data_IF_184193842033
#
_entry.id   IF_184193842033
#
_cell.length_a   1.000
_cell.length_b   1.000
_cell.length_c   1.000
_cell.angle_alpha   90.00
_cell.angle_beta   90.00
_cell.angle_gamma   90.00
#
_symmetry.space_group_name_H-M   'P 1'
#
loop_
_entity.id
_entity.type
_entity.pdbx_description
1 polymer ?
#
# COMPACT_ATOMS: atom_id res chain seq x y z
N UNK A 1 3.70 -6.65 19.17
CA UNK A 1 4.39 -5.81 18.82
C UNK A 1 3.84 -5.51 16.75
N UNK A 2 3.28 -4.36 17.06
CA UNK A 2 2.68 -4.09 16.01
C UNK A 2 4.09 -3.90 14.60
N UNK A 3 4.05 -4.07 13.64
CA UNK A 3 4.43 -4.00 12.15
C UNK A 3 5.05 -2.64 12.07
N UNK A 4 5.94 -2.55 11.60
CA UNK A 4 6.75 -0.70 11.46
C UNK A 4 5.81 -0.29 10.67
N UNK A 5 5.33 -0.84 9.31
CA UNK A 5 4.40 -0.50 8.30
C UNK A 5 3.20 -1.17 8.04
N UNK A 6 2.16 -0.76 7.24
CA UNK A 6 1.16 -1.89 7.12
C UNK A 6 1.12 -2.68 6.05
N UNK A 7 0.95 -4.17 6.44
CA UNK A 7 1.10 -4.71 5.51
C UNK A 7 -0.57 -5.52 5.42
N UNK A 8 -0.78 -6.33 3.83
CA UNK A 8 -1.81 -7.09 3.44
C UNK A 8 -1.76 -8.43 4.64
N UNK A 9 -2.20 -9.49 4.55
CA UNK A 9 -2.47 -10.65 5.37
C UNK A 9 -1.81 -11.72 3.89
N UNK A 10 -2.28 -11.34 3.24
CA UNK A 10 -2.31 -12.41 1.78
C UNK A 10 -0.77 -12.08 1.41
N UNK A 11 -0.02 -10.79 1.67
CA UNK A 11 1.04 -10.56 1.06
C UNK A 11 1.25 -10.73 -0.44
N UNK A 12 0.15 -10.48 -1.28
CA UNK A 12 0.25 -10.99 -2.84
C UNK A 12 0.23 -9.16 -2.97
N UNK A 13 -0.31 -8.13 -2.77
CA UNK A 13 -0.37 -6.88 -2.58
C UNK A 13 0.33 -6.13 -1.61
N UNK A 14 1.00 -4.83 -2.23
CA UNK A 14 1.37 -3.77 -0.98
C UNK A 14 0.26 -2.83 -1.23
N UNK A 15 0.24 -1.61 0.19
CA UNK A 15 -0.40 -1.00 0.29
C UNK A 15 0.29 0.22 -0.12
N UNK A 16 0.58 0.85 -1.03
CA UNK A 16 0.74 2.26 -1.39
C UNK A 16 0.54 3.38 -0.72
N UNK A 17 1.27 4.35 -0.47
CA UNK A 17 0.52 5.52 0.25
C UNK A 17 0.69 6.35 -0.69
N UNK A 18 0.19 7.65 -1.17
CA UNK A 18 0.53 8.72 -1.21
C UNK A 18 0.70 10.20 -0.08
N UNK A 19 1.55 10.70 -0.70
CA UNK A 19 2.07 11.75 0.04
C UNK A 19 1.29 12.76 0.48
N UNK A 20 1.15 13.93 1.26
CA UNK A 20 0.46 15.00 1.44
C UNK A 20 0.56 15.85 0.33
N UNK A 21 2.26 15.82 -0.55
CA UNK A 21 2.03 16.53 -1.56
C UNK A 21 1.76 15.99 -3.10
N UNK A 22 1.72 15.00 -3.03
CA UNK A 22 1.14 13.62 -4.09
C UNK A 22 -0.39 14.03 -3.75
N UNK A 23 -0.93 13.50 -5.49
CA UNK A 23 -2.74 13.62 -5.73
C UNK A 23 -2.57 12.21 -5.66
N UNK A 24 -2.45 11.32 -5.37
CA UNK A 24 -2.53 9.80 -5.33
C UNK A 24 -3.78 9.07 -4.57
N UNK A 25 -4.23 8.32 -4.84
CA UNK A 25 -5.41 7.62 -4.88
C UNK A 25 -5.63 7.02 -3.17
N UNK A 26 -4.63 6.44 -2.87
CA UNK A 26 -4.60 5.61 -1.60
C UNK A 26 -3.41 6.71 -0.17
N UNK A 27 -4.70 6.61 0.58
CA UNK A 27 -4.21 7.56 1.94
C UNK A 27 -4.53 6.52 2.71
N UNK A 28 -3.38 7.14 3.98
CA UNK A 28 -3.33 7.01 5.59
C UNK A 28 -4.71 6.65 6.31
N UNK A 29 -5.17 7.44 5.91
CA UNK A 29 -6.52 8.37 6.76
C UNK A 29 -7.57 7.04 6.13
N UNK A 30 -7.67 6.25 5.05
CA UNK A 30 -8.26 5.17 4.33
C UNK A 30 -8.21 3.77 4.76
N UNK A 31 -7.12 3.52 5.39
CA UNK A 31 -6.86 2.19 5.86
C UNK A 31 -8.01 1.14 5.84
N UNK A 32 -8.35 0.26 5.76
CA UNK A 32 -9.04 -0.70 5.99
C UNK A 32 -9.40 -1.06 7.24
N UNK A 33 -10.15 -1.19 7.98
CA UNK A 33 -10.56 -2.09 9.66
C UNK A 33 -9.79 -2.58 9.63
N UNK A 34 -8.92 -3.30 11.09
CA UNK A 34 -8.24 -4.36 11.31
C UNK A 34 -9.37 -5.48 10.92
N UNK A 35 -9.40 -6.87 10.61
CA UNK A 35 -9.73 -7.75 11.08
C UNK A 35 -9.33 -8.57 11.57
N UNK A 36 -9.91 -9.73 12.21
CA UNK A 36 -9.66 -11.07 12.99
C UNK A 36 -10.75 -11.85 12.84
N UNK A 37 -10.75 -12.96 11.82
CA UNK A 37 -10.87 -13.72 11.14
C UNK A 37 -12.13 -12.90 10.64
N UNK A 38 -13.64 -13.27 10.89
CA UNK A 38 -15.29 -12.01 10.16
C UNK A 38 -15.38 -11.00 11.13
N UNK A 39 -14.62 -10.79 12.23
CA UNK A 39 -15.11 -9.64 12.97
C UNK A 39 -14.28 -8.66 12.34
N UNK A 40 -14.97 -7.31 12.28
CA UNK A 40 -14.08 -6.01 12.04
C UNK A 40 -13.76 -5.39 13.50
N UNK A 41 -12.56 -4.80 13.90
CA UNK A 41 -12.03 -4.64 14.80
C UNK A 41 -12.52 -2.46 15.19
N UNK A 42 -12.98 -1.95 15.91
CA UNK A 42 -13.09 -0.91 16.35
C UNK A 42 -12.89 -0.18 17.26
N UNK A 43 -12.17 -0.98 18.05
CA UNK A 43 -11.80 -0.39 19.49
C UNK A 43 -10.25 0.67 19.42
N UNK A 44 -9.98 1.40 20.42
CA UNK A 44 -8.79 2.03 20.24
C UNK A 44 -7.87 1.16 21.95
N UNK A 45 -7.10 1.19 21.79
CA UNK A 45 -5.80 0.58 22.81
C UNK A 45 -6.19 1.35 23.95
N UNK A 46 -6.68 0.20 24.80
CA UNK A 46 -6.52 0.87 26.19
C UNK A 46 -5.32 0.74 26.80
N UNK A 47 -4.93 1.83 27.46
CA UNK A 47 -3.48 2.00 28.35
C UNK A 47 -3.33 0.85 29.50
N UNK A 48 -2.62 0.24 30.01
CA UNK A 48 -2.22 -0.80 31.03
C UNK A 48 -3.34 -1.57 30.67
N UNK A 49 -3.56 -1.98 29.99
CA UNK A 49 -4.21 -3.40 28.93
C UNK A 49 -3.32 -4.09 28.20
N UNK A 50 -3.56 -4.97 28.05
CA UNK A 50 -2.76 -6.11 27.03
C UNK A 50 -3.25 -6.40 26.01
N UNK A 51 -4.70 -5.35 26.03
CA UNK A 51 -5.81 -5.31 24.61
C UNK A 51 -5.80 -6.40 23.73
N UNK A 52 -6.14 -7.69 24.87
CA UNK A 52 -6.21 -9.35 24.36
C UNK A 52 -7.63 -9.00 23.45
N UNK A 53 -7.88 -9.54 22.47
CA UNK A 53 -8.95 -9.61 21.14
C UNK A 53 -9.93 -10.59 22.19
N UNK A 54 -11.51 -9.88 22.62
CA UNK A 54 -12.52 -11.00 23.02
C UNK A 54 -13.33 -10.76 22.31
N UNK A 55 -14.94 -11.46 22.54
CA UNK A 55 -15.86 -11.59 22.08
C UNK A 55 -16.85 -10.48 21.90
N UNK A 56 -16.27 -9.41 22.46
CA UNK A 56 -17.12 -7.89 22.73
C UNK A 56 -16.50 -7.15 21.71
N UNK A 57 -15.49 -7.23 21.52
CA UNK A 57 -14.54 -6.39 20.74
C UNK A 57 -12.93 -6.37 20.45
N UNK A 58 -12.49 -5.50 20.02
CA UNK A 58 -10.78 -6.03 19.45
C UNK A 58 -10.08 -4.56 19.21
N UNK A 59 -9.08 -4.11 18.80
CA UNK A 59 -8.93 -3.19 19.07
C UNK A 59 -8.17 -2.85 17.88
N UNK A 60 -8.55 -2.30 16.74
CA UNK A 60 -8.58 -1.14 15.58
C UNK A 60 -6.84 -1.12 15.28
N UNK A 61 -6.17 -2.06 15.50
CA UNK A 61 -4.38 -1.55 14.81
C UNK A 61 -3.94 -0.97 13.87
N UNK A 62 -5.26 -0.77 13.05
CA UNK A 62 -4.76 -0.46 11.61
C UNK A 62 -4.90 1.38 11.38
N UNK A 63 -5.94 1.89 12.48
CA UNK A 63 -5.61 3.49 12.47
C UNK A 63 -4.34 4.01 13.20
N UNK A 64 -3.71 3.17 13.98
CA UNK A 64 -1.96 3.94 13.93
C UNK A 64 -0.99 4.36 13.09
N UNK A 65 -1.83 3.69 11.62
CA UNK A 65 -0.77 4.32 10.69
C UNK A 65 -1.31 5.32 9.81
N UNK A 66 -0.62 6.36 10.54
CA UNK A 66 -1.61 8.09 9.90
C UNK A 66 -0.45 8.14 9.12
N UNK A 67 0.77 7.98 8.89
CA UNK A 67 1.96 8.88 8.45
C UNK A 67 2.41 7.55 6.99
N UNK A 68 2.37 8.63 5.51
CA UNK A 68 3.12 7.85 4.45
C UNK A 68 4.51 7.86 4.49
N UNK A 69 5.36 6.81 4.52
CA UNK A 69 6.70 7.29 4.83
C UNK A 69 7.51 6.25 3.36
N UNK A 70 8.53 6.50 3.31
CA UNK A 70 8.95 5.08 2.72
C UNK A 70 9.45 4.27 3.52
N UNK A 71 9.07 3.13 3.74
CA UNK A 71 9.29 1.94 4.26
C UNK A 71 8.84 0.77 3.70
N UNK A 72 9.91 -0.30 4.34
CA UNK A 72 9.90 -1.61 3.10
C UNK A 72 10.65 -1.96 2.22
N UNK A 73 10.37 -2.98 1.29
CA UNK A 73 10.73 -3.30 0.14
C UNK A 73 9.86 -2.26 -0.71
N UNK A 74 10.41 -2.08 -2.08
CA UNK A 74 9.86 -2.15 -3.41
C UNK A 74 8.80 -3.15 -3.46
N UNK A 75 7.65 -2.67 -4.61
CA UNK A 75 6.84 -3.87 -5.34
C UNK A 75 7.48 -4.79 -6.14
N UNK A 76 6.80 -5.80 -6.00
CA UNK A 76 7.54 -7.31 -6.71
C UNK A 76 8.82 -7.72 -6.22
N UNK A 77 9.07 -7.98 -4.67
CA UNK A 77 10.30 -8.24 -3.95
C UNK A 77 11.47 -7.40 -4.11
N UNK A 78 11.26 -6.14 -4.44
CA UNK A 78 12.67 -4.71 -4.85
C UNK A 78 12.62 -4.78 -6.16
N UNK A 79 11.81 -5.18 -7.02
CA UNK A 79 12.34 -5.42 -8.61
C UNK A 79 11.85 -4.19 -9.53
N UNK A 80 10.55 -4.01 -9.05
CA UNK A 80 9.91 -2.62 -9.84
C UNK A 80 9.78 -1.17 -9.41
N UNK A 81 10.77 -0.34 -9.24
CA UNK A 81 11.05 1.09 -8.78
C UNK A 81 11.24 2.18 -9.44
N UNK A 82 11.08 3.15 -9.42
CA UNK A 82 11.85 4.61 -10.49
C UNK A 82 12.83 5.07 -9.98
N UNK A 83 13.18 4.57 -8.95
CA UNK A 83 14.18 5.43 -7.69
C UNK A 83 15.87 5.43 -8.42
N UNK A 84 15.96 4.20 -9.73
CA UNK A 84 17.14 4.23 -10.07
C UNK A 84 17.33 3.95 -11.86
N UNK A 85 17.89 3.99 -12.64
CA UNK A 85 17.90 4.08 -13.88
C UNK A 85 17.57 2.72 -14.59
N UNK A 86 18.17 1.59 -13.95
CA UNK A 86 18.04 0.26 -14.28
C UNK A 86 17.06 -0.26 -13.76
N UNK A 87 16.43 0.26 -12.49
CA UNK A 87 15.22 -0.22 -12.27
C UNK A 87 14.15 0.22 -12.90
N UNK A 88 14.00 1.79 -13.18
CA UNK A 88 12.88 2.02 -14.38
C UNK A 88 12.92 1.19 -15.72
N UNK A 89 13.97 1.24 -16.23
CA UNK A 89 13.93 0.01 -17.38
C UNK A 89 13.83 -0.87 -17.24
N UNK A 90 13.68 -2.13 -16.16
CA UNK A 90 13.25 -3.16 -16.12
C UNK A 90 11.47 -2.86 -16.34
N UNK A 91 11.06 -2.27 -15.15
CA UNK A 91 9.87 -1.61 -15.13
C UNK A 91 9.01 -1.09 -16.24
N UNK A 92 9.88 -0.52 -17.11
CA UNK A 92 9.65 0.17 -18.47
C UNK A 92 9.41 -1.40 -19.50
N UNK A 93 10.30 -2.22 -19.49
CA UNK A 93 10.43 -3.51 -20.28
C UNK A 93 8.98 -4.08 -20.23
N UNK A 94 8.97 -4.55 -18.74
CA UNK A 94 7.32 -4.84 -17.85
C UNK A 94 5.96 -4.66 -18.90
N UNK A 95 6.45 -3.08 -18.70
CA UNK A 95 5.03 -2.59 -19.06
C UNK A 95 4.75 -2.96 -21.05
N UNK A 96 5.76 -2.78 -21.52
CA UNK A 96 5.99 -3.11 -22.92
C UNK A 96 5.58 -4.46 -23.11
N UNK A 97 5.75 -5.41 -22.06
CA UNK A 97 5.57 -6.83 -22.50
C UNK A 97 3.82 -7.36 -22.31
N UNK A 98 3.49 -6.24 -21.74
CA UNK A 98 1.85 -6.42 -21.83
C UNK A 98 1.71 -7.45 -20.39
N UNK A 99 2.59 -7.58 -19.83
CA UNK A 99 2.19 -8.62 -18.27
C UNK A 99 2.95 -7.93 -17.49
N UNK A 100 1.64 -7.66 -16.32
CA UNK A 100 1.49 -7.50 -15.08
C UNK A 100 1.79 -5.60 -15.26
N UNK A 101 1.34 -5.18 -16.08
CA UNK A 101 1.77 -3.47 -16.37
C UNK A 101 0.49 -3.01 -15.56
N UNK A 102 -1.18 -3.26 -15.55
CA UNK A 102 -2.17 -2.41 -14.96
C UNK A 102 -1.36 -2.71 -13.25
N UNK A 103 -1.05 -3.51 -12.74
CA UNK A 103 -0.59 -3.72 -11.15
C UNK A 103 0.56 -2.64 -11.23
N UNK A 104 1.31 -2.17 -12.13
CA UNK A 104 2.53 -1.21 -12.05
C UNK A 104 1.83 -0.23 -12.18
N UNK A 105 1.15 0.23 -13.03
CA UNK A 105 0.01 1.55 -13.11
C UNK A 105 -0.67 1.92 -11.86
N UNK A 106 -1.55 0.80 -11.24
CA UNK A 106 -2.00 1.10 -10.20
C UNK A 106 -1.16 1.57 -8.63
N UNK A 107 -0.18 0.93 -8.56
CA UNK A 107 0.78 1.00 -7.94
C UNK A 107 1.40 2.63 -7.72
N UNK A 108 1.69 2.85 -9.44
CA UNK A 108 2.62 4.08 -9.38
C UNK A 108 0.88 5.40 -8.97
N UNK A 109 -0.63 5.25 -9.75
CA UNK A 109 -1.76 5.58 -9.64
C UNK A 109 -2.05 6.13 -8.19
N UNK A 110 -1.74 5.11 -7.17
CA UNK A 110 -2.18 4.71 -5.67
C UNK A 110 -0.93 5.93 -5.04
N UNK A 111 -0.13 5.93 -5.53
CA UNK A 111 1.28 6.96 -4.85
C UNK A 111 1.41 8.17 -4.74
N UNK A 112 0.97 8.98 -6.65
CA UNK A 112 1.27 9.56 -7.36
C UNK A 112 0.12 10.70 -7.58
N UNK A 113 -0.16 9.85 -8.77
CA UNK A 113 -1.59 10.64 -8.92
C UNK A 113 -3.15 9.76 -9.95
N UNK A 114 -4.12 10.14 -10.04
CA UNK A 114 -4.33 9.43 -10.96
C UNK A 114 -4.57 9.73 -12.62
N UNK A 115 -4.04 10.29 -13.15
CA UNK A 115 -3.48 10.82 -14.09
C UNK A 115 -2.60 10.21 -15.05
N UNK A 116 -1.88 9.86 -14.19
CA UNK A 116 -0.77 8.57 -14.74
C UNK A 116 -0.54 7.34 -15.50
N UNK A 117 -2.53 7.32 -15.82
CA UNK A 117 -3.11 6.25 -16.16
C UNK A 117 -2.38 6.75 -18.22
N UNK A 118 -2.38 7.88 -18.38
CA UNK A 118 -2.25 8.66 -19.64
C UNK A 118 -0.95 8.12 -20.16
N UNK A 119 -0.06 8.33 -19.44
CA UNK A 119 1.64 7.79 -19.22
C UNK A 119 1.71 6.56 -19.98
N UNK A 120 0.97 5.36 -19.08
CA UNK A 120 1.56 4.08 -19.36
C UNK A 120 0.66 3.83 -20.92
N UNK A 121 -0.76 4.33 -21.21
CA UNK A 121 -1.40 4.13 -22.60
C UNK A 121 -0.62 4.63 -23.69
N UNK A 122 0.03 5.99 -23.43
CA UNK A 122 0.89 6.20 -24.71
C UNK A 122 2.33 5.74 -24.61
N UNK A 123 2.48 4.93 -23.65
CA UNK A 123 4.16 3.79 -23.50
C UNK A 123 3.56 2.59 -24.48
N UNK A 124 2.71 2.39 -24.57
CA UNK A 124 2.39 0.85 -25.32
C UNK A 124 1.73 1.03 -26.71
N UNK A 125 1.25 2.20 -26.95
CA UNK A 125 0.29 2.64 -27.91
C UNK A 125 1.74 3.12 -29.21
#
# INVERSE_FOLDING_TARGET
NLPTYFQYKDQEKDYICSRPDDNGMHYCSNLPPYKLGDQVCNDTALQWSNNIPSTKGCVNWNQYYTECKSQGQNPFQGTISFDNIGLAWVAIFVVISLEGWVDIMYYVQDAHSFWDWIYFVLLIV
#
